data_IF_627132086721
#
_entry.id   IF_627132086721
#
_cell.length_a   1.000
_cell.length_b   1.000
_cell.length_c   1.000
_cell.angle_alpha   90.00
_cell.angle_beta   90.00
_cell.angle_gamma   90.00
#
_symmetry.space_group_name_H-M   'P 1'
#
loop_
_entity.id
_entity.type
_entity.pdbx_description
1 polymer ?
#
# COMPACT_ATOMS: atom_id res chain seq x y z
N UNK A 1 44.11 67.00 -21.77
CA UNK A 1 43.30 66.07 -22.84
C UNK A 1 42.60 65.07 -22.22
N UNK A 2 41.29 64.85 -22.71
CA UNK A 2 40.25 64.39 -21.89
C UNK A 2 39.97 62.85 -21.76
N UNK A 3 39.97 62.29 -20.46
CA UNK A 3 39.56 61.22 -19.73
C UNK A 3 38.30 60.87 -20.10
N UNK A 4 38.23 59.57 -21.11
CA UNK A 4 36.94 59.26 -21.53
C UNK A 4 36.79 58.16 -20.63
N UNK A 5 35.51 58.03 -19.72
CA UNK A 5 34.85 57.13 -18.67
C UNK A 5 33.72 56.11 -19.21
N UNK A 6 34.65 54.50 -19.56
CA UNK A 6 33.51 54.03 -20.43
C UNK A 6 32.54 53.20 -19.48
N UNK A 7 31.14 53.64 -18.99
CA UNK A 7 30.70 53.26 -18.14
C UNK A 7 29.99 52.04 -18.77
N UNK A 8 30.07 50.44 -18.54
CA UNK A 8 29.26 49.49 -18.87
C UNK A 8 28.36 49.04 -18.35
N UNK A 9 27.30 49.32 -18.97
CA UNK A 9 25.55 48.89 -18.42
C UNK A 9 25.82 47.30 -18.28
N UNK A 10 25.95 46.60 -17.41
CA UNK A 10 25.31 45.16 -17.36
C UNK A 10 24.35 45.03 -17.39
N UNK A 11 23.19 45.06 -18.43
CA UNK A 11 22.14 44.52 -18.17
C UNK A 11 21.81 43.28 -17.44
N UNK A 12 21.31 43.35 -16.03
CA UNK A 12 20.44 41.90 -15.16
C UNK A 12 19.69 41.69 -16.47
N UNK A 13 19.21 40.71 -16.87
CA UNK A 13 18.18 40.07 -17.71
C UNK A 13 17.84 38.90 -17.15
N UNK A 14 16.77 39.34 -15.72
CA UNK A 14 15.63 38.21 -14.96
C UNK A 14 15.05 37.86 -16.11
N UNK A 15 15.56 36.61 -16.71
CA UNK A 15 14.44 35.60 -16.93
C UNK A 15 13.28 35.23 -16.39
N UNK A 16 12.28 35.06 -16.50
CA UNK A 16 11.18 34.85 -15.70
C UNK A 16 10.97 33.24 -15.19
N UNK A 17 11.37 32.59 -13.69
CA UNK A 17 11.23 31.75 -13.85
C UNK A 17 10.13 31.23 -14.32
N UNK A 18 9.58 30.51 -14.78
CA UNK A 18 8.47 30.00 -15.20
C UNK A 18 8.37 28.71 -14.75
N UNK A 19 7.51 28.86 -13.75
CA UNK A 19 7.27 27.69 -12.69
C UNK A 19 6.48 27.33 -13.65
N UNK A 20 6.70 25.83 -14.20
CA UNK A 20 6.51 25.05 -14.83
C UNK A 20 5.58 24.22 -13.81
N UNK A 21 4.13 24.77 -13.41
CA UNK A 21 3.36 23.79 -12.82
C UNK A 21 3.15 22.67 -13.95
N UNK A 22 2.94 21.31 -13.21
CA UNK A 22 2.90 20.30 -13.96
C UNK A 22 1.25 20.17 -14.43
N UNK A 23 1.58 20.14 -15.77
CA UNK A 23 0.26 20.31 -16.82
C UNK A 23 -0.32 19.04 -16.02
N UNK A 24 -1.42 18.80 -16.19
CA UNK A 24 -2.36 17.74 -16.05
C UNK A 24 -3.10 18.03 -17.68
N UNK A 25 -3.11 16.82 -18.35
CA UNK A 25 -3.82 17.08 -19.96
C UNK A 25 -5.26 17.38 -20.07
N UNK A 26 -5.84 18.61 -20.76
CA UNK A 26 -6.95 18.93 -20.70
C UNK A 26 -7.95 18.06 -20.73
N UNK A 27 -7.74 16.76 -21.70
CA UNK A 27 -8.86 16.10 -21.74
C UNK A 27 -8.69 14.75 -21.56
N UNK A 28 -7.71 14.28 -20.21
CA UNK A 28 -7.57 13.45 -19.64
C UNK A 28 -8.85 12.75 -19.40
N UNK A 29 -8.72 11.31 -19.82
CA UNK A 29 -9.75 10.13 -19.62
C UNK A 29 -9.20 9.32 -18.22
N UNK A 30 -10.04 9.03 -17.51
CA UNK A 30 -9.92 8.59 -16.16
C UNK A 30 -11.09 7.74 -16.20
N UNK A 31 -10.50 6.25 -16.20
CA UNK A 31 -10.95 5.11 -16.30
C UNK A 31 -10.82 3.93 -15.30
N UNK A 32 -11.66 3.15 -14.82
CA UNK A 32 -11.44 2.06 -13.79
C UNK A 32 -12.35 1.10 -14.61
N UNK A 33 -12.45 -0.15 -14.08
CA UNK A 33 -13.35 -1.37 -13.42
C UNK A 33 -14.29 -1.63 -12.77
N UNK A 34 -15.21 -2.67 -12.36
CA UNK A 34 -15.78 -3.37 -11.40
C UNK A 34 -14.60 -4.38 -10.54
N UNK A 35 -14.14 -3.73 -9.68
CA UNK A 35 -13.34 -4.22 -8.58
C UNK A 35 -13.09 -3.98 -6.96
N UNK A 36 -14.18 -4.94 -6.08
CA UNK A 36 -14.30 -4.45 -4.82
C UNK A 36 -12.72 -4.72 -4.47
N UNK A 37 -12.12 -4.04 -3.33
CA UNK A 37 -12.96 -2.58 -2.50
C UNK A 37 -11.91 -1.19 -3.48
N UNK A 38 -11.46 -1.75 -4.54
CA UNK A 38 -10.49 -0.78 -4.74
C UNK A 38 -11.29 0.43 -5.93
N UNK A 39 -12.68 -0.07 -6.44
CA UNK A 39 -12.98 1.01 -7.62
C UNK A 39 -14.27 -0.53 -7.42
N UNK A 40 -15.27 0.69 -7.28
CA UNK A 40 -16.90 -0.20 -7.50
C UNK A 40 -17.43 1.00 -7.49
N UNK A 41 -19.03 0.69 -7.49
CA UNK A 41 -20.40 1.54 -7.40
C UNK A 41 -20.95 1.07 -5.96
N UNK A 42 -21.38 1.77 -5.40
CA UNK A 42 -21.59 1.81 -4.05
C UNK A 42 -23.25 3.07 -4.14
N UNK A 43 -24.20 2.80 -4.21
CA UNK A 43 -25.39 3.68 -4.40
C UNK A 43 -25.37 4.67 -5.68
N UNK A 44 -24.78 3.99 -6.77
CA UNK A 44 -24.52 4.88 -7.96
C UNK A 44 -23.03 5.86 -8.15
N UNK A 45 -22.68 5.80 -7.46
CA UNK A 45 -21.78 6.53 -6.69
C UNK A 45 -20.39 5.85 -6.86
N UNK A 46 -18.88 6.04 -7.68
CA UNK A 46 -17.78 5.50 -8.03
C UNK A 46 -17.14 5.52 -6.52
N UNK A 47 -16.68 4.38 -6.20
CA UNK A 47 -15.88 4.57 -4.83
C UNK A 47 -14.77 3.70 -4.39
N UNK A 48 -14.12 3.80 -3.74
CA UNK A 48 -12.89 2.51 -3.50
C UNK A 48 -11.59 2.88 -3.40
N UNK A 49 -11.01 2.14 -2.71
CA UNK A 49 -9.13 2.89 -2.27
C UNK A 49 -8.74 3.55 -3.61
N UNK A 50 -8.55 2.70 -5.18
CA UNK A 50 -8.08 3.50 -5.89
C UNK A 50 -8.80 5.01 -6.03
N UNK A 51 -10.32 5.14 -6.69
CA UNK A 51 -10.60 6.06 -6.93
C UNK A 51 -10.67 7.08 -5.37
N UNK A 52 -10.75 7.15 -4.45
CA UNK A 52 -9.76 7.98 -3.38
C UNK A 52 -8.83 8.53 -3.84
N UNK A 53 -7.86 7.76 -3.59
CA UNK A 53 -6.23 7.67 -3.97
C UNK A 53 -6.10 8.27 -5.08
N UNK A 54 -6.44 8.07 -6.25
CA UNK A 54 -6.09 9.53 -7.77
C UNK A 54 -7.28 10.79 -7.84
N UNK A 55 -8.37 10.46 -7.15
CA UNK A 55 -8.87 11.85 -6.82
C UNK A 55 -8.04 12.33 -5.98
N UNK A 56 -7.80 11.99 -4.68
CA UNK A 56 -6.80 13.08 -3.52
C UNK A 56 -5.37 13.54 -4.46
N UNK A 57 -4.45 12.93 -5.21
CA UNK A 57 -3.95 13.30 -6.25
C UNK A 57 -3.86 13.87 -6.71
N UNK A 58 -5.09 14.18 -7.69
CA UNK A 58 -5.56 15.19 -8.81
C UNK A 58 -5.49 16.46 -7.50
N UNK A 59 -6.45 16.21 -6.59
CA UNK A 59 -6.72 17.33 -5.79
C UNK A 59 -5.22 18.23 -5.26
N UNK A 60 -4.42 17.06 -5.10
CA UNK A 60 -2.77 17.98 -4.07
C UNK A 60 -2.13 18.42 -5.52
N UNK A 61 -2.28 17.84 -6.39
CA UNK A 61 -1.83 18.56 -8.04
C UNK A 61 -2.14 19.89 -8.19
N UNK A 62 -3.71 20.23 -7.34
CA UNK A 62 -4.53 21.66 -8.07
C UNK A 62 -5.47 21.23 -8.83
N UNK A 63 -5.84 20.34 -8.97
CA UNK A 63 -7.39 20.00 -10.42
C UNK A 63 -8.22 20.46 -9.46
N UNK A 64 -9.54 20.36 -10.35
CA UNK A 64 -10.64 20.24 -9.67
C UNK A 64 -11.57 18.91 -10.61
N UNK A 65 -11.00 18.30 -11.32
CA UNK A 65 -11.33 16.88 -11.55
C UNK A 65 -11.49 16.01 -10.29
N UNK A 66 -12.70 15.51 -10.58
CA UNK A 66 -12.98 14.81 -9.15
C UNK A 66 -13.72 13.34 -9.44
N UNK A 67 -14.29 12.58 -9.13
CA UNK A 67 -14.57 11.38 -9.35
C UNK A 67 -15.90 11.07 -10.15
N UNK A 68 -16.46 12.27 -10.30
CA UNK A 68 -17.75 12.23 -11.00
C UNK A 68 -16.98 12.63 -12.69
N UNK A 69 -16.33 12.64 -12.71
CA UNK A 69 -15.63 12.50 -14.45
C UNK A 69 -14.92 11.23 -14.42
N UNK A 70 -14.72 10.15 -13.88
CA UNK A 70 -14.22 9.05 -14.13
C UNK A 70 -15.22 7.94 -14.54
N UNK A 71 -14.88 7.00 -15.08
CA UNK A 71 -15.89 6.41 -16.17
C UNK A 71 -15.31 4.95 -15.58
N UNK A 72 -16.47 3.80 -15.02
CA UNK A 72 -16.67 2.85 -14.73
C UNK A 72 -16.76 2.12 -16.60
N UNK A 73 -15.92 1.42 -17.13
CA UNK A 73 -16.06 0.49 -18.11
C UNK A 73 -15.95 -1.06 -18.28
N UNK A 74 -16.37 -1.75 -18.73
CA UNK A 74 -15.79 -3.20 -18.76
C UNK A 74 -14.03 -3.55 -18.83
N UNK A 75 -13.82 -4.15 -18.25
CA UNK A 75 -12.51 -4.74 -18.13
C UNK A 75 -11.61 -4.61 -19.50
N UNK A 76 -11.87 -5.48 -20.55
CA UNK A 76 -11.46 -5.71 -21.84
C UNK A 76 -11.60 -4.06 -22.61
N UNK A 77 -12.73 -3.25 -22.60
CA UNK A 77 -12.69 -2.07 -23.06
C UNK A 77 -11.88 -1.29 -22.65
N UNK A 78 -12.34 -1.24 -21.39
CA UNK A 78 -10.87 0.13 -20.31
C UNK A 78 -9.85 -0.70 -20.85
N UNK A 79 -9.19 -1.99 -20.86
CA UNK A 79 -7.96 -2.06 -21.09
C UNK A 79 -7.42 -1.64 -22.76
N UNK A 80 -8.52 -1.73 -23.45
CA UNK A 80 -8.32 -1.65 -24.94
C UNK A 80 -7.78 0.13 -25.10
N UNK A 81 -8.51 0.75 -24.52
CA UNK A 81 -8.97 1.73 -24.33
C UNK A 81 -7.64 2.87 -24.15
N UNK A 82 -7.55 2.62 -22.99
CA UNK A 82 -5.78 3.17 -21.91
C UNK A 82 -4.34 3.26 -23.10
N UNK A 83 -4.86 1.71 -23.84
CA UNK A 83 -3.54 1.36 -24.72
C UNK A 83 -4.04 1.78 -26.11
N UNK A 84 -5.16 2.55 -26.50
CA UNK A 84 -5.09 3.33 -28.16
C UNK A 84 -5.13 4.93 -27.92
N UNK A 85 -6.01 4.90 -26.90
CA UNK A 85 -6.26 6.68 -26.81
C UNK A 85 -5.26 7.30 -25.72
N UNK A 86 -4.56 8.50 -26.63
CA UNK A 86 -3.88 8.93 -25.93
C UNK A 86 -4.76 9.82 -24.47
N UNK A 87 -3.65 10.06 -23.67
CA UNK A 87 -3.95 10.61 -22.25
C UNK A 87 -5.05 10.20 -21.96
N UNK A 88 -5.10 8.85 -21.45
CA UNK A 88 -5.98 7.92 -20.85
C UNK A 88 -5.48 7.27 -19.53
N UNK A 89 -5.78 6.73 -18.46
CA UNK A 89 -5.65 6.18 -16.98
C UNK A 89 -6.10 5.19 -16.89
N UNK A 90 -6.13 4.24 -16.63
CA UNK A 90 -6.78 2.77 -16.04
C UNK A 90 -6.26 2.56 -15.00
N UNK A 91 -7.27 2.75 -13.91
CA UNK A 91 -6.82 1.79 -12.31
C UNK A 91 -7.83 0.85 -12.46
N UNK A 92 -8.00 -0.32 -11.58
CA UNK A 92 -6.38 -0.60 -10.97
C UNK A 92 -6.36 -1.94 -11.99
N UNK A 93 -4.85 -1.80 -12.25
CA UNK A 93 -4.16 -2.58 -13.11
C UNK A 93 -2.66 -3.38 -12.71
N UNK A 94 -2.66 -4.56 -13.02
CA UNK A 94 -1.62 -5.16 -12.23
C UNK A 94 -0.76 -4.72 -13.26
N UNK A 95 0.79 -4.53 -12.73
CA UNK A 95 2.23 -4.13 -13.39
C UNK A 95 2.63 -5.90 -13.77
N UNK A 96 2.36 -6.42 -15.08
CA UNK A 96 3.39 -7.47 -15.02
C UNK A 96 4.70 -7.42 -16.32
N UNK A 97 5.43 -8.40 -16.58
CA UNK A 97 6.15 -8.62 -17.96
C UNK A 97 5.64 -8.45 -19.34
N UNK A 98 4.58 -9.05 -19.25
CA UNK A 98 3.80 -9.06 -20.87
C UNK A 98 3.24 -7.42 -21.09
N UNK A 99 2.98 -6.96 -19.91
CA UNK A 99 2.07 -5.46 -20.11
C UNK A 99 3.51 -4.15 -19.67
N UNK A 100 4.81 -4.61 -19.50
CA UNK A 100 5.36 -3.37 -18.88
C UNK A 100 6.11 -2.75 -20.24
N UNK A 101 5.39 -2.63 -21.14
CA UNK A 101 5.64 -1.88 -22.35
C UNK A 101 4.89 -1.14 -23.15
N UNK A 102 3.42 -1.49 -22.59
CA UNK A 102 2.18 -1.23 -22.94
C UNK A 102 1.97 0.02 -22.14
N UNK A 103 2.11 0.57 -21.34
CA UNK A 103 2.14 1.66 -20.39
C UNK A 103 3.28 2.16 -19.81
N UNK A 104 2.56 3.71 -19.74
CA UNK A 104 3.93 3.91 -18.16
C UNK A 104 3.04 4.04 -17.35
N UNK A 105 4.02 3.91 -15.69
CA UNK A 105 2.87 3.26 -14.80
C UNK A 105 3.42 4.33 -13.54
N UNK A 106 2.36 4.93 -12.67
CA UNK A 106 2.58 5.51 -11.49
C UNK A 106 1.93 4.37 -10.25
N UNK A 107 2.75 3.80 -9.06
CA UNK A 107 2.37 2.77 -8.45
C UNK A 107 3.81 2.76 -7.65
N UNK A 108 4.02 1.40 -6.87
CA UNK A 108 2.28 0.50 -6.85
C UNK A 108 1.92 1.00 -5.42
N UNK A 109 0.45 0.97 -5.63
CA UNK A 109 -0.60 1.40 -4.61
C UNK A 109 -1.30 0.16 -3.93
N UNK A 110 -1.55 -0.90 -4.40
CA UNK A 110 -1.92 -1.61 -3.59
C UNK A 110 -1.51 -3.35 -3.63
N UNK A 111 -1.21 -3.98 -2.91
CA UNK A 111 -0.90 -5.26 -3.36
C UNK A 111 -1.95 -6.18 -2.85
N UNK A 112 -2.09 -7.25 -4.50
CA UNK A 112 -3.40 -7.65 -4.52
C UNK A 112 -3.03 -9.96 -4.81
N UNK A 113 -3.71 -10.49 -4.62
CA UNK A 113 -3.57 -11.89 -4.83
C UNK A 113 -4.01 -12.39 -5.74
N UNK A 114 -3.96 -13.54 -6.47
CA UNK A 114 -4.60 -14.60 -6.83
C UNK A 114 -5.36 -15.40 -6.71
N UNK A 115 -6.34 -15.46 -6.24
CA UNK A 115 -6.98 -17.22 -5.86
C UNK A 115 -7.35 -18.03 -6.97
N UNK A 116 -7.38 -19.45 -6.42
CA UNK A 116 -8.52 -20.26 -7.10
C UNK A 116 -9.52 -20.75 -6.03
N UNK A 117 -10.51 -20.25 -7.23
CA UNK A 117 -11.78 -20.52 -6.05
C UNK A 117 -12.74 -21.92 -6.45
N UNK A 118 -12.87 -22.36 -5.57
CA UNK A 118 -14.08 -24.43 -6.24
C UNK A 118 -15.06 -24.16 -5.25
N UNK A 119 -15.96 -24.96 -5.76
CA UNK A 119 -17.23 -25.42 -5.28
C UNK A 119 -16.94 -26.78 -4.37
N UNK A 120 -17.99 -26.99 -3.31
CA UNK A 120 -17.99 -27.59 -2.39
C UNK A 120 -17.73 -29.33 -2.93
N UNK A 121 -16.71 -29.65 -1.93
CA UNK A 121 -16.41 -31.20 -2.31
C UNK A 121 -14.92 -31.05 -3.47
N UNK A 122 -14.03 -30.06 -3.66
CA UNK A 122 -12.87 -29.73 -5.04
C UNK A 122 -11.92 -29.15 -3.60
N UNK A 123 -10.88 -29.89 -3.30
CA UNK A 123 -9.82 -30.00 -2.53
C UNK A 123 -8.69 -29.99 -2.96
N UNK A 124 -7.67 -28.65 -3.28
CA UNK A 124 -6.10 -28.63 -3.72
C UNK A 124 -5.08 -28.73 -2.98
N UNK A 125 -4.39 -30.10 -2.36
CA UNK A 125 -3.12 -29.77 -1.76
C UNK A 125 -1.94 -29.48 -2.69
N UNK A 126 -2.21 -30.04 -3.29
CA UNK A 126 -0.87 -29.53 -4.53
C UNK A 126 -0.84 -28.81 -6.28
N UNK A 127 0.13 -28.62 -6.32
CA UNK A 127 0.00 -27.95 -8.13
C UNK A 127 -0.41 -28.93 -9.22
N UNK A 128 -0.02 -30.25 -8.87
CA UNK A 128 -0.63 -31.36 -10.16
C UNK A 128 -2.25 -31.19 -9.91
N UNK A 129 -3.09 -30.53 -8.86
CA UNK A 129 -4.28 -30.81 -8.69
C UNK A 129 -5.22 -29.91 -9.87
N UNK A 130 -4.69 -28.44 -9.73
CA UNK A 130 -5.02 -27.57 -10.68
C UNK A 130 -4.79 -27.76 -12.00
N UNK A 131 -3.93 -28.78 -12.91
CA UNK A 131 -4.21 -28.79 -13.97
C UNK A 131 -5.41 -29.90 -14.44
N UNK A 132 -6.11 -30.74 -13.81
CA UNK A 132 -6.81 -31.14 -13.93
C UNK A 132 -8.58 -30.39 -13.92
N UNK A 133 -8.36 -29.19 -13.31
CA UNK A 133 -9.44 -27.98 -13.49
C UNK A 133 -10.12 -27.60 -14.33
N UNK A 134 -11.12 -27.69 -14.52
CA UNK A 134 -11.86 -26.66 -15.80
C UNK A 134 -11.48 -25.38 -15.00
N UNK A 135 -11.43 -23.98 -15.63
CA UNK A 135 -11.36 -22.54 -14.20
C UNK A 135 -12.08 -21.32 -15.45
N UNK A 136 -12.76 -21.13 -14.96
CA UNK A 136 -13.43 -19.63 -15.61
C UNK A 136 -12.13 -18.86 -15.13
N UNK A 137 -11.72 -17.33 -16.17
CA UNK A 137 -10.88 -16.76 -16.42
C UNK A 137 -11.75 -15.42 -17.02
N UNK A 138 -10.85 -14.49 -16.27
CA UNK A 138 -11.58 -13.00 -17.17
C UNK A 138 -10.89 -13.04 -18.95
N UNK A 139 -11.45 -12.51 -19.73
CA UNK A 139 -10.87 -12.36 -20.75
C UNK A 139 -9.76 -10.90 -20.89
N UNK A 140 -8.47 -10.97 -21.02
CA UNK A 140 -7.72 -10.17 -21.08
C UNK A 140 -7.18 -9.81 -19.39
N UNK A 141 -7.48 -10.65 -19.10
CA UNK A 141 -7.13 -10.51 -17.26
C UNK A 141 -5.97 -11.14 -17.14
N UNK A 142 -5.01 -11.03 -15.88
CA UNK A 142 -4.17 -11.53 -15.50
C UNK A 142 -3.90 -12.10 -14.83
N UNK A 143 -4.87 -13.12 -14.68
CA UNK A 143 -5.79 -14.57 -14.52
C UNK A 143 -5.61 -15.41 -15.13
N UNK A 144 -5.32 -15.31 -16.25
CA UNK A 144 -5.17 -16.13 -17.24
C UNK A 144 -3.17 -16.96 -16.95
N UNK A 145 -2.77 -15.75 -17.13
CA UNK A 145 -1.10 -16.44 -17.20
C UNK A 145 -0.87 -16.55 -15.48
N UNK A 146 -1.26 -16.11 -14.36
CA UNK A 146 -1.31 -16.53 -13.34
C UNK A 146 -1.94 -18.13 -12.92
N UNK A 147 -2.79 -18.61 -13.76
CA UNK A 147 -3.14 -19.77 -13.99
C UNK A 147 -2.37 -20.55 -14.28
N UNK A 148 -1.94 -19.72 -15.76
CA UNK A 148 -0.96 -21.28 -16.50
C UNK A 148 0.26 -21.44 -15.39
N UNK A 149 0.83 -20.76 -15.13
CA UNK A 149 1.99 -20.32 -14.61
C UNK A 149 2.02 -21.57 -13.12
N UNK A 150 0.85 -21.40 -12.01
CA UNK A 150 0.06 -22.29 -11.28
C UNK A 150 0.40 -23.79 -11.90
N UNK A 151 0.39 -24.27 -13.11
CA UNK A 151 0.52 -25.70 -13.75
C UNK A 151 -0.91 -25.72 -14.06
N UNK A 152 -2.07 -24.87 -14.59
CA UNK A 152 -3.25 -25.27 -15.04
C UNK A 152 -2.51 -25.55 -17.04
N UNK A 153 -3.77 -25.89 -17.81
CA UNK A 153 -3.55 -25.95 -19.20
C UNK A 153 -4.19 -25.20 -19.79
N UNK A 154 -4.14 -24.51 -20.72
CA UNK A 154 -4.55 -23.50 -21.54
C UNK A 154 -6.09 -23.88 -21.87
N UNK A 155 -6.38 -24.94 -22.67
CA UNK A 155 -7.35 -26.09 -22.57
C UNK A 155 -8.62 -26.22 -21.62
N UNK A 156 -8.09 -25.96 -20.67
CA UNK A 156 -9.15 -26.11 -19.60
C UNK A 156 -9.63 -24.30 -18.90
N UNK A 157 -9.04 -23.04 -19.84
CA UNK A 157 -9.52 -21.94 -19.07
C UNK A 157 -10.43 -21.68 -20.10
N UNK A 158 -11.83 -21.30 -19.38
CA UNK A 158 -12.71 -20.54 -19.88
C UNK A 158 -12.94 -19.15 -19.45
N UNK A 159 -12.81 -18.53 -20.87
CA UNK A 159 -12.57 -16.92 -20.71
C UNK A 159 -14.04 -16.85 -20.70
N UNK A 160 -14.18 -15.60 -19.76
CA UNK A 160 -15.91 -14.99 -19.69
C UNK A 160 -15.27 -13.81 -19.07
N UNK A 161 -16.33 -12.38 -19.37
CA UNK A 161 -16.29 -11.29 -19.99
C UNK A 161 -16.65 -10.41 -18.18
N UNK A 162 -16.96 -11.14 -17.39
CA UNK A 162 -17.33 -10.60 -15.93
C UNK A 162 -17.15 -12.29 -15.00
N UNK A 163 -17.16 -11.16 -13.77
CA UNK A 163 -17.25 -12.10 -12.57
C UNK A 163 -18.45 -13.01 -12.34
N UNK A 164 -19.53 -12.18 -12.45
CA UNK A 164 -21.44 -12.78 -12.33
C UNK A 164 -20.76 -14.08 -13.74
N UNK A 165 -20.39 -14.31 -14.21
CA UNK A 165 -20.64 -15.10 -15.47
C UNK A 165 -19.74 -16.09 -15.01
N UNK A 166 -18.69 -16.12 -14.79
CA UNK A 166 -17.74 -17.08 -14.00
C UNK A 166 -17.99 -17.69 -12.95
N UNK A 167 -18.94 -17.34 -12.03
CA UNK A 167 -19.81 -17.91 -10.78
C UNK A 167 -20.51 -18.46 -11.08
N UNK A 168 -21.78 -18.25 -12.35
CA UNK A 168 -22.56 -18.95 -13.10
C UNK A 168 -21.88 -20.35 -13.57
N UNK A 169 -21.05 -20.27 -14.09
CA UNK A 169 -20.09 -21.39 -14.97
C UNK A 169 -20.04 -22.08 -13.89
N UNK A 170 -19.74 -22.13 -12.63
CA UNK A 170 -19.33 -22.45 -11.23
C UNK A 170 -20.67 -22.94 -10.51
N UNK A 171 -21.59 -22.59 -10.77
CA UNK A 171 -22.86 -22.63 -10.10
C UNK A 171 -23.54 -23.92 -10.47
N UNK A 172 -23.36 -23.92 -12.02
CA UNK A 172 -23.90 -24.63 -12.87
C UNK A 172 -22.92 -25.76 -13.09
N UNK A 173 -22.09 -26.23 -12.93
CA UNK A 173 -21.28 -27.15 -12.77
C UNK A 173 -20.54 -27.21 -14.01
N UNK A 174 -20.49 -26.29 -14.62
CA UNK A 174 -19.50 -26.48 -16.20
C UNK A 174 -18.41 -26.10 -16.19
N UNK A 175 -17.86 -25.75 -15.11
CA UNK A 175 -16.52 -25.43 -14.63
C UNK A 175 -16.13 -25.81 -13.00
N UNK A 176 -15.09 -26.40 -12.84
CA UNK A 176 -15.23 -26.67 -11.42
C UNK A 176 -14.36 -25.71 -10.44
N UNK A 177 -14.07 -24.49 -11.22
CA UNK A 177 -13.37 -23.40 -10.39
C UNK A 177 -13.45 -22.63 -11.14
N UNK A 178 -13.38 -21.44 -10.73
CA UNK A 178 -12.74 -19.91 -11.07
C UNK A 178 -11.75 -19.32 -10.49
N UNK A 179 -10.54 -18.56 -11.00
CA UNK A 179 -9.89 -17.62 -10.73
C UNK A 179 -9.86 -16.29 -10.82
N UNK A 180 -9.81 -15.72 -9.81
CA UNK A 180 -9.82 -14.08 -9.30
C UNK A 180 -8.91 -13.61 -8.33
N UNK A 181 -9.00 -12.28 -8.40
CA UNK A 181 -8.16 -11.70 -7.08
C UNK A 181 -9.35 -11.52 -5.56
N UNK A 182 -8.53 -11.50 -4.57
CA UNK A 182 -9.08 -11.93 -3.33
C UNK A 182 -10.68 -11.30 -2.93
N UNK A 183 -10.09 -10.13 -2.50
CA UNK A 183 -11.65 -9.29 -1.84
C UNK A 183 -12.63 -9.17 -3.26
N UNK A 184 -12.19 -8.98 -4.18
CA UNK A 184 -13.12 -8.78 -5.24
C UNK A 184 -13.73 -10.24 -5.62
N UNK A 185 -12.87 -11.62 -6.16
CA UNK A 185 -13.37 -12.73 -5.44
C UNK A 185 -14.60 -13.37 -4.48
N UNK A 186 -14.02 -12.80 -3.37
CA UNK A 186 -15.16 -12.90 -1.79
C UNK A 186 -16.47 -12.40 -2.25
N UNK A 187 -16.47 -10.65 -3.03
CA UNK A 187 -17.58 -10.28 -3.43
C UNK A 187 -18.38 -10.37 -3.98
N UNK A 188 -17.55 -11.00 -5.39
CA UNK A 188 -18.40 -11.68 -6.73
C UNK A 188 -19.32 -12.82 -5.93
N UNK A 189 -18.98 -13.88 -5.33
CA UNK A 189 -19.29 -15.15 -4.74
C UNK A 189 -20.35 -14.75 -4.09
N UNK A 190 -20.65 -13.52 -3.05
CA UNK A 190 -21.40 -12.94 -1.88
C UNK A 190 -22.18 -12.51 -2.35
N UNK A 191 -22.02 -11.78 -4.08
CA UNK A 191 -23.05 -11.13 -4.29
C UNK A 191 -23.75 -11.92 -5.67
N UNK A 192 -23.33 -13.04 -6.29
CA UNK A 192 -23.87 -13.25 -7.77
C UNK A 192 -23.77 -15.24 -7.08
N UNK A 193 -23.12 -15.55 -6.78
CA UNK A 193 -23.48 -17.13 -6.21
C UNK A 193 -24.92 -17.65 -5.69
N UNK A 194 -25.54 -18.64 -6.12
CA UNK A 194 -26.90 -18.94 -5.52
C UNK A 194 -26.70 -19.51 -4.38
N UNK A 195 -25.72 -20.30 -3.79
CA UNK A 195 -24.70 -20.45 -2.18
C UNK A 195 -23.71 -20.46 -1.95
N UNK A 196 -23.17 -18.91 -1.72
CA UNK A 196 -22.16 -18.56 -1.20
C UNK A 196 -21.65 -19.74 -0.21
N UNK A 197 -22.15 -20.21 0.35
CA UNK A 197 -21.49 -21.19 2.01
C UNK A 197 -20.70 -22.55 0.98
N UNK A 198 -21.04 -22.87 -0.48
CA UNK A 198 -20.46 -23.79 -1.45
C UNK A 198 -19.43 -23.22 -1.65
N UNK A 199 -18.92 -22.44 -1.77
CA UNK A 199 -17.29 -21.84 -2.59
C UNK A 199 -16.22 -21.76 -1.63
N UNK A 200 -15.36 -22.06 -1.72
CA UNK A 200 -13.88 -22.24 -0.90
C UNK A 200 -12.77 -21.66 -1.61
N UNK A 201 -12.20 -20.90 -0.66
CA UNK A 201 -10.38 -20.40 -1.52
C UNK A 201 -10.30 -21.49 -1.37
N UNK A 202 -9.29 -21.64 -2.07
CA UNK A 202 -8.42 -23.13 -1.76
C UNK A 202 -6.74 -22.64 -1.97
N UNK A 203 -6.09 -21.77 -2.80
CA UNK A 203 -5.32 -21.67 -3.26
C UNK A 203 -4.73 -20.56 -3.84
N UNK A 204 -3.61 -20.01 -3.12
CA UNK A 204 -2.88 -18.82 -3.90
C UNK A 204 -2.05 -19.15 -4.45
N UNK A 205 -2.48 -18.56 -5.91
CA UNK A 205 -1.78 -18.77 -7.46
C UNK A 205 -0.49 -17.87 -7.67
N UNK A 206 -0.61 -16.85 -7.49
CA UNK A 206 0.47 -15.63 -7.32
C UNK A 206 0.03 -13.70 -6.98
N UNK A 207 1.06 -12.74 -6.71
CA UNK A 207 0.63 -11.72 -5.81
C UNK A 207 1.76 -11.05 -6.45
N UNK A 208 0.76 -9.72 -6.64
CA UNK A 208 0.79 -8.78 -7.62
C UNK A 208 0.79 -7.26 -7.03
N UNK A 209 1.22 -6.78 -7.37
CA UNK A 209 0.97 -4.99 -7.01
C UNK A 209 0.47 -4.34 -8.22
N UNK A 210 -0.69 -3.52 -7.86
CA UNK A 210 -1.26 -2.90 -8.74
C UNK A 210 -0.80 -0.95 -8.55
N UNK A 211 -1.14 -0.22 -9.91
CA UNK A 211 -1.06 0.56 -10.62
C UNK A 211 -1.57 1.40 -11.04
N UNK A 212 -1.17 2.37 -11.41
CA UNK A 212 -2.11 3.71 -12.34
C UNK A 212 -1.15 3.50 -13.91
N UNK A 213 -2.09 3.13 -14.43
CA UNK A 213 -1.53 3.05 -16.18
C UNK A 213 -1.88 3.77 -16.70
N UNK A 214 -0.82 4.52 -17.94
CA UNK A 214 -1.31 5.54 -18.81
C UNK A 214 -0.62 4.99 -20.32
N UNK A 215 -1.83 5.57 -20.90
CA UNK A 215 -1.69 5.39 -21.81
C UNK A 215 -0.08 5.92 -22.20
N UNK A 216 0.90 5.19 -23.32
CA UNK A 216 2.28 5.72 -23.66
C UNK A 216 2.31 6.97 -24.23
N UNK A 217 1.21 7.55 -24.58
CA UNK A 217 1.44 9.30 -25.09
C UNK A 217 1.42 9.96 -24.19
N UNK A 218 0.96 10.02 -23.13
CA UNK A 218 0.87 10.79 -21.82
C UNK A 218 2.24 11.45 -21.50
N UNK A 219 2.07 12.39 -21.08
CA UNK A 219 3.53 13.21 -20.51
C UNK A 219 3.97 12.31 -19.49
N UNK A 220 5.58 12.26 -19.72
CA UNK A 220 6.28 11.41 -18.22
C UNK A 220 6.47 12.49 -17.12
N UNK A 221 5.99 13.62 -17.68
CA UNK A 221 5.90 14.33 -16.19
C UNK A 221 5.33 14.61 -15.55
N UNK A 222 3.74 14.44 -16.07
CA UNK A 222 2.85 13.87 -15.33
C UNK A 222 2.98 12.50 -14.92
N UNK A 223 2.89 11.85 -15.38
CA UNK A 223 3.10 10.27 -14.42
C UNK A 223 3.93 10.82 -13.36
N UNK A 224 5.49 11.10 -13.90
CA UNK A 224 6.33 11.38 -12.53
C UNK A 224 5.62 11.95 -11.22
N UNK A 225 4.63 13.28 -11.36
CA UNK A 225 4.54 14.08 -10.40
C UNK A 225 2.94 13.33 -9.66
N UNK A 226 1.97 12.73 -10.81
CA UNK A 226 1.37 11.09 -9.95
C UNK A 226 2.19 10.21 -8.34
N UNK A 227 3.31 9.76 -9.49
CA UNK A 227 3.72 8.72 -8.76
C UNK A 227 4.75 9.95 -7.67
N UNK A 228 5.03 10.72 -7.38
CA UNK A 228 5.25 11.16 -6.57
C UNK A 228 4.48 12.00 -5.50
N UNK A 229 3.26 12.70 -5.72
CA UNK A 229 2.11 12.78 -5.21
C UNK A 229 1.70 11.40 -4.33
N UNK A 230 1.62 10.40 -4.92
CA UNK A 230 1.40 8.85 -4.29
C UNK A 230 2.46 8.73 -3.17
N UNK A 231 3.73 9.10 -3.71
CA UNK A 231 4.50 8.89 -2.64
C UNK A 231 3.92 9.65 -1.23
N UNK A 232 4.14 10.53 -1.69
CA UNK A 232 3.81 11.64 -0.24
C UNK A 232 2.49 11.28 0.41
N UNK A 233 1.65 10.94 -0.22
CA UNK A 233 0.28 10.40 0.10
C UNK A 233 0.56 9.27 1.20
N UNK A 234 1.57 8.77 0.58
CA UNK A 234 1.90 6.93 1.46
C UNK A 234 2.68 7.02 3.06
N UNK A 235 3.49 8.44 2.75
CA UNK A 235 4.51 8.84 3.81
C UNK A 235 4.23 9.51 4.84
N UNK A 236 4.07 11.22 4.55
CA UNK A 236 3.32 12.19 5.11
C UNK A 236 2.18 12.15 6.49
N UNK A 237 3.14 11.91 7.61
CA UNK A 237 2.10 11.91 8.61
C UNK A 237 2.54 13.31 9.78
N UNK A 238 3.37 14.52 8.92
CA UNK A 238 4.02 15.20 9.94
C UNK A 238 2.81 16.06 10.19
N UNK A 239 1.49 16.42 9.71
CA UNK A 239 0.57 17.10 10.00
C UNK A 239 -0.26 16.61 11.31
N UNK A 240 -0.58 15.50 11.03
CA UNK A 240 -2.06 14.51 11.24
C UNK A 240 -1.44 13.27 12.18
N UNK A 241 -0.20 12.63 12.31
CA UNK A 241 -0.22 11.13 12.96
C UNK A 241 -0.08 10.18 12.28
N UNK A 242 -0.99 10.49 11.14
CA UNK A 242 -1.33 9.53 10.08
C UNK A 242 -1.57 10.02 8.81
N UNK A 243 -1.10 9.10 7.75
CA UNK A 243 -0.85 9.29 6.56
C UNK A 243 -2.37 9.45 5.46
N UNK A 244 -2.89 10.22 4.45
CA UNK A 244 -3.67 10.31 3.75
C UNK A 244 -4.03 9.10 2.95
N UNK A 245 -3.25 8.19 2.78
CA UNK A 245 -3.58 6.84 2.22
C UNK A 245 -4.15 5.50 3.50
N UNK A 246 -3.28 6.09 4.85
CA UNK A 246 -3.60 4.81 5.92
C UNK A 246 -5.53 5.20 6.01
N UNK A 247 -5.69 6.69 5.57
CA UNK A 247 -7.53 7.04 6.25
C UNK A 247 -7.74 6.74 4.96
N UNK A 248 -7.92 6.78 3.78
CA UNK A 248 -8.23 6.42 2.73
C UNK A 248 -8.47 4.26 2.73
N UNK A 249 -7.55 3.86 3.14
CA UNK A 249 -8.03 1.93 3.36
C UNK A 249 -8.74 1.90 4.34
N UNK A 250 -8.66 2.65 5.49
CA UNK A 250 -9.29 2.40 6.50
C UNK A 250 -11.16 2.59 6.55
N UNK A 251 -11.56 3.22 5.19
CA UNK A 251 -12.68 3.64 4.88
C UNK A 251 -12.83 2.26 4.32
N UNK A 252 -12.29 0.90 3.40
CA UNK A 252 -12.54 -0.01 2.88
C UNK A 252 -12.40 -1.11 3.28
N UNK A 253 -11.13 -0.92 4.43
CA UNK A 253 -10.59 -2.79 4.46
C UNK A 253 -10.32 -2.40 6.36
N UNK A 254 -10.65 -3.28 6.73
CA UNK A 254 -10.70 -3.37 8.23
C UNK A 254 -9.40 -3.45 8.27
N UNK A 255 -9.33 -3.15 10.14
CA UNK A 255 -7.80 -3.37 10.60
C UNK A 255 -7.62 -5.01 10.33
N UNK A 256 -6.37 -4.80 9.50
CA UNK A 256 -5.79 -6.84 9.54
C UNK A 256 -5.15 -7.39 10.95
N UNK A 257 -5.23 -8.33 10.47
CA UNK A 257 -4.18 -9.11 11.32
C UNK A 257 -2.57 -9.47 10.73
N UNK A 258 -1.69 -10.06 10.93
CA UNK A 258 -0.69 -10.94 10.43
C UNK A 258 0.03 -11.93 11.18
N UNK A 259 0.03 -13.24 10.98
CA UNK A 259 0.84 -13.99 11.70
C UNK A 259 2.58 -13.61 11.56
N UNK A 260 3.10 -13.90 12.75
CA UNK A 260 3.92 -13.00 12.35
C UNK A 260 5.02 -14.21 13.75
N UNK A 261 6.28 -14.76 13.36
CA UNK A 261 6.95 -15.73 13.84
C UNK A 261 7.85 -14.75 14.84
N UNK A 262 7.39 -13.23 14.64
CA UNK A 262 8.40 -12.61 15.90
C UNK A 262 7.80 -13.00 17.06
N UNK A 263 8.62 -12.91 18.10
CA UNK A 263 8.38 -13.15 19.36
C UNK A 263 8.40 -12.13 20.44
N UNK A 264 7.42 -11.98 21.73
CA UNK A 264 7.94 -10.91 22.70
C UNK A 264 9.01 -10.77 23.48
N UNK A 265 10.01 -12.06 23.32
CA UNK A 265 11.74 -12.07 23.68
C UNK A 265 12.89 -11.48 22.56
N UNK A 266 12.39 -11.83 21.05
CA UNK A 266 12.95 -10.85 20.16
C UNK A 266 13.09 -9.13 20.09
N UNK A 267 11.61 -8.92 20.32
CA UNK A 267 11.65 -7.27 21.00
C UNK A 267 12.07 -7.01 22.46
N UNK A 268 12.13 -7.35 23.27
CA UNK A 268 13.13 -7.24 24.60
C UNK A 268 14.77 -7.19 24.24
N UNK A 269 14.50 -8.22 23.68
CA UNK A 269 16.65 -8.66 23.78
C UNK A 269 17.02 -7.40 22.57
N UNK A 270 16.12 -6.73 21.10
CA UNK A 270 16.23 -6.27 20.38
C UNK A 270 16.71 -4.69 20.76
N UNK A 271 15.58 -4.03 22.08
CA UNK A 271 15.57 -3.18 22.81
C UNK A 271 16.47 -3.42 23.74
N UNK A 272 16.75 -3.97 24.28
CA UNK A 272 18.10 -3.80 25.28
C UNK A 272 19.07 -3.59 24.52
N UNK A 273 19.54 -4.19 23.65
CA UNK A 273 20.69 -4.07 22.35
C UNK A 273 20.63 -2.71 22.33
N UNK A 274 19.82 -1.95 21.75
CA UNK A 274 19.92 -0.92 21.49
C UNK A 274 19.72 0.38 22.66
N UNK A 275 19.78 -0.17 23.59
CA UNK A 275 19.44 0.37 24.96
C UNK A 275 21.30 0.42 25.52
N UNK A 276 21.87 -0.22 25.51
CA UNK A 276 23.42 -0.65 25.65
C UNK A 276 23.88 0.60 24.76
N UNK A 277 23.86 0.06 23.52
CA UNK A 277 24.63 0.79 22.49
C UNK A 277 24.17 2.25 22.25
N UNK A 278 23.29 2.99 22.40
CA UNK A 278 22.62 4.45 23.29
C UNK A 278 23.48 5.08 24.44
N UNK A 279 23.54 4.07 25.50
CA UNK A 279 24.29 4.39 26.45
C UNK A 279 25.73 4.27 25.90
N UNK A 280 26.12 4.07 25.00
CA UNK A 280 27.72 3.75 24.79
C UNK A 280 27.89 5.62 23.60
N UNK A 281 27.08 4.98 22.73
CA UNK A 281 27.22 6.27 21.38
C UNK A 281 25.95 6.78 21.21
N UNK A 282 24.97 7.74 21.47
CA UNK A 282 24.18 8.04 21.09
C UNK A 282 23.68 8.13 19.65
N UNK A 283 24.80 9.28 19.34
CA UNK A 283 24.68 9.70 17.66
C UNK A 283 24.86 8.55 16.86
N UNK A 284 26.46 7.43 16.83
CA UNK A 284 26.48 6.70 16.03
C UNK A 284 25.14 5.89 15.62
N UNK A 285 24.42 4.93 17.28
CA UNK A 285 23.69 4.82 17.36
C UNK A 285 22.16 5.01 16.40
N UNK A 286 22.11 6.53 17.10
CA UNK A 286 20.46 6.99 15.46
C UNK A 286 21.45 7.14 14.56
N UNK A 287 22.68 7.20 13.88
CA UNK A 287 22.82 7.31 12.90
C UNK A 287 22.30 5.80 11.72
N UNK A 288 22.98 4.41 12.75
CA UNK A 288 22.87 3.65 12.05
C UNK A 288 21.32 2.75 11.96
N UNK A 289 20.61 2.86 13.63
CA UNK A 289 19.26 2.86 12.97
C UNK A 289 18.15 3.35 11.90
N UNK A 290 19.13 4.72 11.92
CA UNK A 290 18.19 5.46 10.61
C UNK A 290 18.45 5.17 9.20
N UNK A 291 19.82 4.45 9.17
CA UNK A 291 20.55 4.01 7.83
C UNK A 291 19.79 2.57 7.71
N UNK A 292 18.99 2.35 8.97
CA UNK A 292 18.29 0.71 8.43
C UNK A 292 19.06 -0.26 8.82
N UNK A 293 20.38 -0.30 9.33
CA UNK A 293 21.16 -1.13 9.66
C UNK A 293 21.01 -2.32 10.81
N UNK A 294 21.25 -3.38 10.47
CA UNK A 294 20.96 -4.90 11.07
C UNK A 294 22.28 -4.29 12.43
N UNK A 295 21.46 -4.63 13.78
CA UNK A 295 20.47 -5.46 13.90
C UNK A 295 18.83 -4.35 14.15
N UNK A 296 19.06 -3.21 14.04
CA UNK A 296 18.09 -2.10 14.69
C UNK A 296 16.75 -2.42 13.83
N UNK A 297 17.29 -2.69 12.37
CA UNK A 297 16.26 -3.15 11.46
C UNK A 297 16.48 -4.66 10.69
N UNK A 298 15.61 -5.83 10.85
CA UNK A 298 16.50 -7.47 11.01
C UNK A 298 16.71 -7.70 9.63
N UNK A 299 17.44 -8.17 9.00
CA UNK A 299 18.07 -8.37 7.89
C UNK A 299 17.10 -9.81 7.32
N UNK A 300 16.72 -10.46 7.91
CA UNK A 300 16.02 -11.55 7.05
C UNK A 300 13.81 -10.78 7.04
N UNK A 301 13.63 -10.89 8.51
CA UNK A 301 12.44 -10.17 8.49
C UNK A 301 12.34 -8.35 9.06
N UNK A 302 12.13 -7.96 8.30
CA UNK A 302 11.76 -6.19 8.49
C UNK A 302 10.62 -5.63 9.20
N UNK A 303 10.11 -6.65 9.33
CA UNK A 303 9.14 -6.40 10.52
C UNK A 303 9.14 -6.21 11.57
N UNK A 304 10.67 -7.22 12.09
CA UNK A 304 11.63 -6.63 12.96
C UNK A 304 12.66 -5.43 13.34
N UNK A 305 12.09 -4.29 13.90
CA UNK A 305 12.55 -3.16 13.98
C UNK A 305 12.53 -2.42 15.06
N UNK A 306 13.51 -1.54 15.28
CA UNK A 306 13.71 -0.17 16.24
C UNK A 306 12.92 1.09 16.14
N UNK A 307 12.45 1.85 16.72
CA UNK A 307 11.86 3.37 16.73
C UNK A 307 12.28 3.35 18.09
N UNK A 308 12.54 4.82 18.28
CA UNK A 308 13.53 5.55 18.79
C UNK A 308 12.41 7.40 19.06
N UNK A 309 11.85 7.52 20.47
CA UNK A 309 11.07 8.73 20.68
C UNK A 309 11.95 9.63 21.74
N UNK A 310 12.48 11.00 21.74
CA UNK A 310 12.73 11.78 23.04
C UNK A 310 11.75 11.68 23.59
N UNK A 311 11.46 12.51 25.04
CA UNK A 311 10.28 12.69 25.85
C UNK A 311 9.62 13.50 25.83
N UNK A 312 9.87 14.53 24.37
CA UNK A 312 8.98 15.05 23.98
C UNK A 312 8.03 14.60 22.86
N UNK A 313 8.04 13.40 22.33
CA UNK A 313 7.06 12.48 21.88
C UNK A 313 7.47 13.22 20.10
N UNK A 314 8.72 13.25 20.19
CA UNK A 314 9.80 13.74 18.84
C UNK A 314 10.33 12.10 18.34
N UNK A 315 9.62 11.77 17.27
CA UNK A 315 10.41 10.77 16.87
C UNK A 315 12.01 11.16 16.32
N UNK A 316 13.21 10.08 16.93
CA UNK A 316 14.07 10.41 16.59
C UNK A 316 15.12 9.06 15.90
N UNK A 317 14.73 7.91 16.14
CA UNK A 317 15.59 6.47 15.17
C UNK A 317 14.10 6.02 14.76
N UNK A 318 14.18 5.59 13.34
CA UNK A 318 12.79 4.29 12.79
C UNK A 318 13.49 3.88 10.98
N UNK A 319 14.32 2.91 11.33
CA UNK A 319 15.13 2.62 10.07
C UNK A 319 14.36 2.00 9.05
N UNK A 320 12.88 1.60 9.31
CA UNK A 320 11.84 1.66 8.32
C UNK A 320 11.63 2.66 7.40
N UNK A 321 11.11 3.60 7.79
CA UNK A 321 10.99 4.74 7.21
C UNK A 321 12.07 5.78 7.88
N UNK A 322 12.61 6.16 7.43
CA UNK A 322 13.52 7.26 7.94
C UNK A 322 13.12 8.77 7.52
N UNK A 323 12.14 8.89 7.25
CA UNK A 323 11.34 10.47 6.15
C UNK A 323 10.73 10.92 7.70
N UNK A 324 10.38 10.42 8.87
CA UNK A 324 9.94 10.73 9.88
C UNK A 324 10.41 11.06 10.71
N UNK A 325 11.43 10.73 11.26
CA UNK A 325 12.82 11.19 11.87
C UNK A 325 12.69 12.43 11.70
N UNK A 326 12.76 13.69 12.88
CA UNK A 326 12.25 14.83 13.26
C UNK A 326 11.49 14.87 13.68
N UNK A 327 10.15 14.25 13.48
CA UNK A 327 8.84 14.73 13.48
C UNK A 327 8.15 14.51 14.87
N UNK A 328 7.99 15.94 15.40
CA UNK A 328 7.09 15.92 16.46
C UNK A 328 5.67 15.36 16.61
N UNK A 329 5.68 14.25 17.13
CA UNK A 329 4.19 13.76 17.19
C UNK A 329 2.96 13.52 18.19
N UNK A 330 3.51 14.84 19.19
CA UNK A 330 2.21 14.93 20.25
C UNK A 330 1.33 15.40 19.77
N UNK A 331 0.18 15.18 20.57
CA UNK A 331 -1.06 15.51 19.91
C UNK A 331 -1.67 14.82 18.58
N UNK A 332 -1.10 14.23 18.45
CA UNK A 332 -1.34 13.14 16.68
C UNK A 332 -1.30 11.98 16.97
N UNK A 333 -2.98 11.88 16.94
CA UNK A 333 -3.33 10.27 16.45
C UNK A 333 -2.84 9.20 15.56
N UNK A 334 -3.07 8.14 15.60
CA UNK A 334 -3.18 7.29 14.81
C UNK A 334 -3.54 7.34 13.76
N UNK A 335 -4.02 6.65 13.08
CA UNK A 335 -5.08 6.40 11.46
C UNK A 335 -6.63 6.46 12.25
N UNK A 336 -6.94 5.36 13.65
CA UNK A 336 -7.79 5.37 14.41
C UNK A 336 -8.44 6.49 15.09
N UNK A 337 -7.86 7.19 15.28
CA UNK A 337 -7.61 8.23 16.51
C UNK A 337 -7.05 8.03 17.82
N UNK A 338 -6.47 7.41 17.91
CA UNK A 338 -5.68 6.96 19.21
C UNK A 338 -4.15 7.82 19.10
N UNK A 339 -4.06 8.21 20.94
CA UNK A 339 -3.03 8.97 21.05
C UNK A 339 -1.79 8.01 21.53
N UNK A 340 -1.65 7.16 21.00
CA UNK A 340 -0.75 6.09 21.36
C UNK A 340 0.98 6.34 21.82
N UNK A 341 1.59 7.63 20.82
CA UNK A 341 2.43 8.14 20.65
C UNK A 341 2.57 8.88 21.85
N UNK A 342 1.98 9.74 22.55
CA UNK A 342 1.79 10.07 23.56
C UNK A 342 1.68 9.07 25.41
N UNK A 343 0.72 8.36 24.53
CA UNK A 343 -0.03 6.74 25.73
C UNK A 343 1.93 6.21 25.88
N UNK A 344 2.44 6.07 25.07
CA UNK A 344 4.16 5.20 25.25
C UNK A 344 4.93 5.86 26.09
N UNK A 345 4.67 7.30 25.43
CA UNK A 345 5.84 8.39 26.28
C UNK A 345 5.19 8.65 27.91
N UNK A 346 4.13 8.41 28.05
CA UNK A 346 3.09 8.69 29.27
C UNK A 346 4.14 7.25 29.79
N UNK A 347 3.82 6.04 29.48
CA UNK A 347 4.36 4.82 30.20
C UNK A 347 5.88 4.56 30.60
N UNK A 348 6.51 4.96 29.62
CA UNK A 348 7.92 5.26 29.72
C UNK A 348 8.48 6.19 31.19
N UNK A 349 7.86 7.28 31.03
CA UNK A 349 8.16 8.45 31.71
C UNK A 349 7.82 7.71 33.13
N UNK A 350 6.29 7.04 33.21
CA UNK A 350 6.03 6.75 34.52
C UNK A 350 6.69 5.72 35.24
N UNK A 351 6.94 4.46 33.79
CA UNK A 351 6.83 2.96 34.76
C UNK A 351 8.54 2.90 34.71
N UNK A 352 8.79 3.67 33.56
CA UNK A 352 10.25 2.95 33.12
C UNK A 352 10.34 1.99 31.87
N UNK A 353 9.16 1.35 31.64
CA UNK A 353 9.21 0.34 30.85
C UNK A 353 7.88 -0.51 30.82
N UNK A 354 7.49 -0.73 29.42
CA UNK A 354 5.98 -1.82 29.35
C UNK A 354 5.49 -1.81 27.86
N UNK A 355 4.40 -2.61 27.76
CA UNK A 355 3.46 -3.10 26.51
C UNK A 355 2.74 -2.10 25.93
N UNK A 356 2.64 -1.97 24.72
CA UNK A 356 1.63 -1.10 24.55
C UNK A 356 1.09 -1.51 23.23
N UNK A 357 0.12 -1.40 22.63
CA UNK A 357 -1.36 -1.75 21.26
C UNK A 357 -1.39 -0.71 20.86
N UNK A 358 -1.30 -0.27 19.86
CA UNK A 358 -1.97 0.60 18.78
C UNK A 358 -1.85 0.28 17.41
N UNK A 359 -2.67 0.73 16.22
CA UNK A 359 -2.50 0.83 15.43
C UNK A 359 -1.59 1.56 13.91
N UNK A 360 -1.08 0.61 13.01
CA UNK A 360 0.11 1.35 12.36
C UNK A 360 0.23 0.04 10.92
N UNK A 361 0.71 0.50 10.20
CA UNK A 361 0.63 0.31 8.69
C UNK A 361 2.12 -0.56 9.04
N UNK A 362 1.76 -2.03 8.48
CA UNK A 362 3.11 -2.61 7.36
C UNK A 362 4.58 -2.12 7.07
N UNK A 363 4.85 -1.90 6.60
CA UNK A 363 5.86 -1.27 5.92
C UNK A 363 6.03 -1.88 4.55
N UNK A 364 5.19 -3.04 4.47
CA UNK A 364 5.68 -3.61 2.82
C UNK A 364 4.27 -3.54 2.37
N UNK A 365 3.43 -3.77 2.84
CA UNK A 365 1.46 -3.58 2.43
C UNK A 365 0.92 -2.11 2.19
N UNK A 366 1.86 -1.31 3.29
CA UNK A 366 1.09 -0.59 4.25
C UNK A 366 -0.60 -0.32 4.47
N UNK A 367 -0.66 -1.86 4.58
CA UNK A 367 -2.39 -2.34 4.96
C UNK A 367 -2.12 -1.71 6.66
N UNK A 368 -3.34 -1.48 7.45
CA UNK A 368 -2.79 -1.18 8.63
C UNK A 368 -3.09 -2.84 9.66
N UNK A 369 -2.59 -2.66 10.68
CA UNK A 369 -2.39 -4.45 11.25
C UNK A 369 -2.72 -3.55 12.92
N UNK A 370 -3.06 -4.05 13.78
CA UNK A 370 -2.98 -4.19 15.48
C UNK A 370 -1.56 -4.23 15.38
N UNK A 371 -0.80 -3.71 16.01
CA UNK A 371 0.33 -3.48 16.38
C UNK A 371 0.70 -3.23 18.32
N UNK A 372 1.58 -4.31 18.86
CA UNK A 372 1.87 -4.57 20.06
C UNK A 372 3.75 -4.12 20.23
N UNK A 373 3.66 -3.29 20.93
CA UNK A 373 5.27 -2.89 21.55
C UNK A 373 5.45 -2.90 22.49
N UNK A 374 7.37 -3.31 22.59
CA UNK A 374 8.17 -3.25 23.84
C UNK A 374 8.28 -1.98 24.02
N UNK A 375 8.71 -1.27 25.24
CA UNK A 375 9.27 0.38 25.41
C UNK A 375 9.94 0.53 26.05
N UNK A 376 10.99 0.84 26.34
CA UNK A 376 11.31 1.22 27.65
C UNK A 376 12.22 2.38 27.60
N UNK A 377 12.64 3.35 28.96
CA UNK A 377 13.26 4.70 28.61
C UNK A 377 14.81 3.76 29.19
N UNK A 378 15.63 5.03 28.52
CA UNK A 378 17.05 4.96 29.05
C UNK A 378 17.38 6.53 28.87
N UNK A 379 19.00 6.16 29.83
CA UNK A 379 19.77 7.82 29.44
C UNK A 379 20.94 7.30 28.86
N UNK A 380 20.88 8.10 27.58
CA UNK A 380 23.07 8.38 26.59
C UNK A 380 23.87 8.69 27.52
N UNK A 381 24.90 8.79 27.21
CA UNK A 381 26.03 8.92 27.03
C UNK A 381 26.41 10.35 27.00
N UNK A 382 25.21 10.97 26.59
CA UNK A 382 24.88 12.15 26.00
C UNK A 382 23.92 13.22 26.93
N UNK A 383 23.73 12.14 28.54
CA UNK A 383 22.63 12.35 29.70
C UNK A 383 21.05 12.75 28.67
N UNK A 384 20.63 12.66 27.41
CA UNK A 384 19.68 12.66 27.06
C UNK A 384 19.00 11.41 27.35
N UNK A 385 17.70 12.00 27.46
CA UNK A 385 16.33 10.40 27.63
C UNK A 385 15.85 9.97 25.96
N UNK A 386 16.22 8.92 26.30
CA UNK A 386 15.39 8.08 24.82
C UNK A 386 14.31 7.00 25.29
N UNK A 387 13.30 7.06 24.61
CA UNK A 387 12.46 6.24 24.67
C UNK A 387 12.54 4.91 23.63
N UNK A 388 12.93 3.72 23.80
CA UNK A 388 13.28 3.03 22.50
C UNK A 388 12.78 1.93 22.82
N UNK A 389 11.81 1.65 21.13
CA UNK A 389 10.95 0.19 21.45
C UNK A 389 10.99 -0.46 20.05
N UNK A 390 10.55 -1.74 20.06
CA UNK A 390 10.39 -2.59 19.19
C UNK A 390 8.97 -3.36 19.19
N UNK A 391 8.18 -3.47 18.01
CA UNK A 391 7.21 -4.30 17.98
C UNK A 391 6.33 -5.31 16.94
N UNK A 392 5.68 -5.95 17.14
CA UNK A 392 5.40 -6.94 16.07
C UNK A 392 3.48 -7.04 16.10
N UNK A 393 2.93 -6.68 14.50
CA UNK A 393 1.74 -7.40 14.32
C UNK A 393 1.41 -8.65 15.29
N UNK A 394 0.23 -8.19 15.27
CA UNK A 394 -0.72 -9.60 15.92
C UNK A 394 -1.57 -10.18 15.13
N UNK A 395 -0.99 -11.25 16.00
CA UNK A 395 -1.64 -12.79 14.90
C UNK A 395 -2.81 -13.04 15.14
N UNK A 396 -3.78 -13.57 14.07
CA UNK A 396 -5.15 -13.36 14.16
C UNK A 396 -6.11 -13.99 15.26
N UNK A 397 -5.38 -14.70 15.96
CA UNK A 397 -5.71 -15.48 17.09
C UNK A 397 -5.39 -14.22 18.94
N UNK A 398 -5.39 -13.51 18.34
CA UNK A 398 -4.76 -12.22 19.34
C UNK A 398 -5.51 -11.35 19.30
N UNK A 399 -5.71 -10.93 17.86
CA UNK A 399 -7.02 -9.99 17.49
C UNK A 399 -8.47 -10.55 17.92
N UNK A 400 -8.87 -11.51 18.50
CA UNK A 400 -9.80 -12.37 18.44
C UNK A 400 -10.38 -11.99 20.28
N UNK A 401 -9.33 -12.29 21.03
CA UNK A 401 -8.99 -12.18 22.42
C UNK A 401 -9.60 -11.16 23.09
N UNK A 402 -9.03 -9.41 21.99
CA UNK A 402 -9.50 -8.28 22.52
C UNK A 402 -11.18 -7.98 22.93
N UNK A 403 -11.75 -7.62 23.75
CA UNK A 403 -13.22 -7.53 24.21
C UNK A 403 -13.60 -6.29 23.54
#
# INVERSE_FOLDING_TARGET
MKRLIVFLLIGFLTLPIFCSGTVIPEDIQIITEDYYPLNFVDNGTLQGISVDLFEKILQKMGSDINRSSFKLLPWSEGYNLVRTTPDTVLFTITRTPERENDFLWAGPFFTDRDLIYTNEGVNLSEKSDIAALKIAVIKDSRTINSTLNAGSNEKNLIEVLTAEDAIKLVDDGSVNAFAYGDYPGQKAIATYAKDPSKFAQQKEISYFEDYFAFNPDTSEEFVSAVNNTLKQLKMNRAESGSTDYEKIFLKYLPIGCMDSDITDEMLVDLVQKTIEDLKSDPSGTLASINAGESPYVDSTDPNLYVFVFDTNVTLLGNGVNPQTVGTHYSGKPDAVGNMFRDDLTELALKEGKGWISYVYSNPKSLILYKKKSYIELCTGSDDARYIVGAGRYLNCSEMQEEP
#
